data_IF_270871123356
#
_entry.id   IF_270871123356
#
_cell.length_a   1.000
_cell.length_b   1.000
_cell.length_c   1.000
_cell.angle_alpha   90.00
_cell.angle_beta   90.00
_cell.angle_gamma   90.00
#
_symmetry.space_group_name_H-M   'P 1'
#
loop_
_entity.id
_entity.type
_entity.pdbx_description
1 polymer ?
#
# COMPACT_ATOMS: atom_id res chain seq x y z
N UNK A 1 -4.00 16.78 12.19
CA UNK A 1 -4.72 16.15 11.84
C UNK A 1 -3.57 15.22 10.97
N UNK A 2 -4.02 14.27 10.62
CA UNK A 2 -2.95 13.05 9.73
C UNK A 2 -3.31 13.35 8.67
N UNK A 3 -2.29 13.65 7.31
CA UNK A 3 -2.67 13.63 5.71
C UNK A 3 -2.79 12.31 5.52
N UNK A 4 -3.98 12.13 4.93
CA UNK A 4 -4.84 11.28 4.14
C UNK A 4 -4.00 11.01 2.61
N UNK A 5 -2.76 10.14 2.23
CA UNK A 5 -2.71 9.83 1.14
C UNK A 5 -2.99 8.44 0.43
N UNK A 6 -2.84 8.43 -0.54
CA UNK A 6 -3.87 6.89 -1.15
C UNK A 6 -2.65 6.25 -1.27
N UNK A 7 -1.28 6.43 -1.17
CA UNK A 7 -0.29 5.38 -1.79
C UNK A 7 -0.17 4.33 -0.27
N UNK A 8 0.10 5.16 0.87
CA UNK A 8 -0.22 4.62 1.87
C UNK A 8 -1.83 3.82 2.06
N UNK A 9 -2.35 3.98 1.99
CA UNK A 9 -3.90 3.27 2.29
C UNK A 9 -3.67 2.15 0.97
N UNK A 10 -3.23 2.03 -0.06
CA UNK A 10 -3.29 1.18 -0.89
C UNK A 10 -2.43 0.28 -0.45
N UNK A 11 -1.23 0.21 -0.07
CA UNK A 11 0.04 -0.42 0.97
C UNK A 11 -0.43 -1.39 2.06
N UNK A 12 -1.05 -0.30 2.85
CA UNK A 12 -1.84 -1.19 3.92
C UNK A 12 -2.81 -2.21 3.36
N UNK A 13 -3.68 -1.84 2.56
CA UNK A 13 -5.22 -2.87 2.05
C UNK A 13 -4.16 -4.15 1.26
N UNK A 14 -2.93 -3.83 0.76
CA UNK A 14 -2.11 -4.78 -0.44
C UNK A 14 -1.55 -5.67 0.67
N UNK A 15 -1.00 -5.02 1.85
CA UNK A 15 -0.39 -5.99 2.99
C UNK A 15 -1.35 -6.66 4.11
N UNK A 16 -2.29 -6.74 3.93
CA UNK A 16 -3.76 -7.30 4.37
C UNK A 16 -4.34 -8.30 3.45
N UNK A 17 -4.07 -8.05 2.48
CA UNK A 17 -4.81 -8.82 0.95
C UNK A 17 -4.60 -10.32 0.89
N UNK A 18 -5.65 -11.20 0.75
CA UNK A 18 -5.53 -12.38 0.79
C UNK A 18 -4.49 -12.93 -0.17
N UNK A 19 -3.76 -12.14 -1.13
CA UNK A 19 -2.82 -12.49 -2.07
C UNK A 19 -1.69 -12.51 -1.08
N UNK A 20 -1.41 -11.39 -0.37
CA UNK A 20 0.18 -11.36 0.74
C UNK A 20 -0.30 -12.02 1.61
N UNK A 21 -1.36 -12.61 2.44
CA UNK A 21 -1.53 -13.64 3.06
C UNK A 21 -0.58 -15.19 2.67
N UNK A 22 -0.90 -15.12 1.00
CA UNK A 22 -0.59 -16.53 0.28
C UNK A 22 0.77 -16.21 0.21
N UNK A 23 0.99 -15.41 -0.22
CA UNK A 23 2.74 -15.30 -0.51
C UNK A 23 3.41 -15.48 0.89
N UNK A 24 2.96 -15.03 1.91
CA UNK A 24 3.67 -14.73 3.42
C UNK A 24 3.80 -16.79 3.62
N UNK A 25 2.48 -16.67 3.61
CA UNK A 25 2.43 -18.42 4.02
C UNK A 25 3.39 -19.62 2.77
N UNK A 26 3.58 -19.07 2.07
CA UNK A 26 4.28 -19.69 0.84
C UNK A 26 5.82 -19.51 0.66
N UNK A 27 6.14 -18.39 1.42
CA UNK A 27 7.52 -18.01 1.67
C UNK A 27 8.59 -18.35 2.92
N UNK A 28 7.21 -18.73 4.13
CA UNK A 28 7.46 -19.02 5.31
C UNK A 28 7.50 -21.13 5.47
N UNK A 29 6.40 -22.00 4.85
CA UNK A 29 6.99 -23.15 3.90
C UNK A 29 8.22 -23.40 3.32
N UNK A 30 8.41 -22.10 2.52
CA UNK A 30 9.41 -22.89 1.51
C UNK A 30 11.17 -22.88 2.58
N UNK A 31 10.51 -21.72 3.34
CA UNK A 31 12.16 -21.07 4.26
C UNK A 31 12.05 -22.45 5.31
N UNK A 32 11.09 -23.32 6.06
CA UNK A 32 10.78 -24.63 6.51
C UNK A 32 11.03 -25.96 6.07
N UNK A 33 10.94 -26.01 4.40
CA UNK A 33 11.17 -27.00 3.54
C UNK A 33 12.63 -27.16 3.39
N UNK A 34 13.28 -25.76 3.24
CA UNK A 34 14.43 -26.35 2.88
C UNK A 34 15.46 -26.12 4.31
N UNK A 35 14.88 -26.03 5.56
CA UNK A 35 15.43 -26.52 6.32
C UNK A 35 15.40 -27.86 6.87
N UNK A 36 14.54 -28.76 6.56
CA UNK A 36 14.13 -29.90 6.45
C UNK A 36 15.06 -30.67 5.50
N UNK A 37 15.19 -30.40 4.19
CA UNK A 37 15.72 -31.04 3.16
C UNK A 37 16.95 -31.01 3.47
N UNK A 38 18.05 -30.21 4.13
CA UNK A 38 19.06 -30.14 4.70
C UNK A 38 19.29 -30.58 5.73
N UNK A 39 18.38 -30.58 6.89
CA UNK A 39 18.35 -31.57 7.65
C UNK A 39 18.12 -32.98 7.66
N UNK A 40 17.47 -33.67 6.40
CA UNK A 40 17.33 -34.65 6.19
C UNK A 40 18.32 -35.31 5.66
N UNK A 41 19.04 -34.37 4.65
CA UNK A 41 20.69 -34.45 4.28
C UNK A 41 21.52 -35.34 5.40
N UNK A 42 21.67 -34.08 5.97
CA UNK A 42 22.60 -34.56 7.06
C UNK A 42 22.14 -35.67 7.66
N UNK A 43 21.14 -36.21 8.25
CA UNK A 43 20.69 -37.37 8.59
C UNK A 43 21.43 -38.83 7.95
N UNK A 44 21.37 -38.55 6.76
CA UNK A 44 21.84 -39.51 5.59
C UNK A 44 23.20 -39.63 5.66
N UNK A 45 23.83 -38.53 5.38
CA UNK A 45 25.41 -38.75 5.73
C UNK A 45 26.05 -38.42 6.77
N UNK A 46 25.56 -38.23 8.22
CA UNK A 46 25.79 -37.88 9.74
C UNK A 46 26.92 -38.95 9.82
N UNK A 47 28.00 -38.03 9.88
CA UNK A 47 29.08 -38.81 10.51
C UNK A 47 28.92 -40.12 11.49
N UNK A 48 29.68 -41.06 11.41
CA UNK A 48 29.65 -42.20 12.11
C UNK A 48 30.66 -42.08 13.65
N UNK A 49 30.87 -40.68 13.72
CA UNK A 49 31.95 -40.50 14.97
C UNK A 49 30.89 -39.46 15.15
N UNK A 50 29.66 -38.69 15.22
CA UNK A 50 29.14 -37.80 15.33
C UNK A 50 28.65 -37.69 16.54
N UNK A 51 28.78 -38.94 17.48
CA UNK A 51 28.30 -39.15 19.24
C UNK A 51 29.78 -38.63 19.64
N UNK A 52 30.75 -38.49 19.07
CA UNK A 52 31.97 -37.80 19.46
C UNK A 52 32.16 -36.70 19.68
N UNK A 53 31.91 -35.72 19.02
CA UNK A 53 31.54 -34.65 18.89
C UNK A 53 30.72 -33.73 20.32
N UNK A 54 31.43 -32.75 20.46
CA UNK A 54 30.42 -31.91 21.44
C UNK A 54 28.54 -31.71 20.91
N UNK A 55 28.24 -31.78 21.85
CA UNK A 55 26.61 -31.46 21.92
C UNK A 55 26.05 -30.35 20.72
N UNK A 56 26.86 -29.51 20.63
CA UNK A 56 26.34 -27.96 20.12
C UNK A 56 26.65 -28.62 19.26
N UNK A 57 27.70 -29.54 18.22
CA UNK A 57 28.15 -29.85 16.92
C UNK A 57 27.30 -31.22 17.01
N UNK A 58 26.83 -31.51 17.81
CA UNK A 58 25.67 -32.67 17.45
C UNK A 58 24.61 -32.18 16.73
N UNK A 59 24.18 -32.20 15.42
CA UNK A 59 22.95 -31.28 14.83
C UNK A 59 21.79 -32.37 15.10
N UNK A 60 21.84 -33.53 15.29
CA UNK A 60 20.90 -34.33 14.99
C UNK A 60 19.91 -34.22 16.91
N UNK A 61 21.27 -33.85 17.87
CA UNK A 61 20.52 -33.49 18.74
C UNK A 61 20.01 -31.94 18.94
N UNK A 62 20.85 -31.19 18.30
CA UNK A 62 19.87 -29.88 19.13
C UNK A 62 19.02 -29.28 17.82
N UNK A 63 19.38 -29.43 16.27
CA UNK A 63 18.42 -28.98 15.35
C UNK A 63 17.41 -30.22 15.22
N UNK A 64 17.40 -31.33 15.71
CA UNK A 64 16.05 -32.59 15.62
C UNK A 64 15.25 -32.10 17.09
N UNK A 65 15.85 -31.68 17.90
CA UNK A 65 14.90 -31.51 19.04
C UNK A 65 14.76 -30.64 19.85
N UNK A 66 15.72 -29.33 19.25
CA UNK A 66 15.13 -28.32 19.60
C UNK A 66 15.05 -27.09 18.50
N UNK A 67 15.71 -26.90 17.34
CA UNK A 67 15.20 -26.05 16.27
C UNK A 67 14.07 -26.41 15.33
N UNK A 68 13.69 -27.79 14.86
CA UNK A 68 12.99 -28.27 13.98
C UNK A 68 11.66 -28.62 14.41
N UNK A 69 11.72 -28.65 15.86
CA UNK A 69 10.03 -29.02 16.39
C UNK A 69 9.84 -27.19 16.65
N UNK A 70 10.34 -26.54 17.10
CA UNK A 70 10.04 -24.74 17.14
C UNK A 70 9.40 -24.25 16.26
N UNK A 71 10.37 -24.42 15.15
CA UNK A 71 9.59 -23.74 13.63
C UNK A 71 9.02 -24.42 12.90
N UNK A 72 8.30 -25.61 12.65
CA UNK A 72 7.35 -26.69 11.94
C UNK A 72 6.06 -26.38 12.50
N UNK A 73 5.71 -25.81 13.58
CA UNK A 73 4.14 -25.15 14.14
C UNK A 73 3.99 -24.32 13.04
N UNK A 74 4.83 -23.09 12.90
CA UNK A 74 4.47 -21.55 11.91
C UNK A 74 4.14 -22.20 10.45
N UNK A 75 4.42 -23.62 9.71
CA UNK A 75 3.33 -23.75 8.72
C UNK A 75 2.16 -23.92 9.01
N UNK A 76 1.57 -24.86 10.03
CA UNK A 76 0.10 -24.55 10.54
C UNK A 76 -0.36 -23.79 10.72
N UNK A 77 -0.02 -22.67 11.59
CA UNK A 77 -0.49 -21.12 11.72
C UNK A 77 -0.33 -20.15 10.67
N UNK A 78 0.30 -20.33 9.42
CA UNK A 78 0.10 -19.61 8.46
C UNK A 78 -1.05 -20.06 7.23
N UNK A 79 -1.00 -21.16 7.00
CA UNK A 79 -1.94 -22.19 6.49
C UNK A 79 -3.43 -21.90 7.01
N UNK A 80 -3.83 -21.80 8.57
CA UNK A 80 -4.85 -21.56 9.19
C UNK A 80 -5.09 -20.26 9.21
N UNK A 81 -4.30 -19.08 9.35
CA UNK A 81 -4.39 -18.17 9.34
C UNK A 81 -4.66 -17.38 7.61
N UNK A 82 -4.28 -18.08 6.75
CA UNK A 82 -4.94 -18.25 5.35
C UNK A 82 -6.38 -18.48 4.87
N UNK A 83 -6.38 -19.73 5.93
CA UNK A 83 -8.08 -19.86 5.44
C UNK A 83 -8.91 -19.27 5.99
N UNK A 84 -8.76 -18.62 7.42
CA UNK A 84 -9.32 -17.66 8.11
C UNK A 84 -9.39 -16.73 7.35
N UNK A 85 -8.35 -15.73 6.26
CA UNK A 85 -8.81 -14.95 5.64
C UNK A 85 -9.95 -14.70 4.29
N UNK A 86 -9.64 -15.97 3.64
CA UNK A 86 -10.71 -16.43 2.76
C UNK A 86 -12.23 -16.26 3.11
N UNK A 87 -12.31 -16.44 4.26
CA UNK A 87 -13.57 -16.57 4.98
C UNK A 87 -13.73 -14.82 5.58
N UNK A 88 -12.96 -13.67 5.34
CA UNK A 88 -13.03 -12.74 5.90
C UNK A 88 -13.26 -12.50 7.60
N UNK A 89 -12.91 -13.66 8.17
CA UNK A 89 -12.53 -13.90 9.65
C UNK A 89 -11.30 -13.36 10.55
N UNK A 90 -12.32 -12.31 11.30
CA UNK A 90 -11.65 -11.44 11.90
C UNK A 90 -9.86 -12.29 12.64
N UNK A 91 -10.52 -13.11 13.21
CA UNK A 91 -8.87 -14.18 13.71
C UNK A 91 -7.83 -14.36 12.88
N UNK A 92 -7.86 -14.05 11.42
CA UNK A 92 -7.20 -14.13 10.36
C UNK A 92 -5.89 -13.09 10.88
N UNK A 93 -6.57 -11.64 11.72
CA UNK A 93 -5.49 -11.01 12.23
C UNK A 93 -4.29 -11.24 13.00
N UNK A 94 -4.66 -12.16 13.88
CA UNK A 94 -3.58 -12.58 14.85
C UNK A 94 -2.57 -13.56 14.49
N UNK A 95 -1.77 -13.19 13.54
CA UNK A 95 -1.00 -13.05 12.91
C UNK A 95 0.57 -12.42 13.10
N UNK A 96 1.30 -13.21 12.25
CA UNK A 96 2.77 -12.13 12.65
C UNK A 96 4.56 -12.60 12.97
N UNK A 97 5.22 -11.64 12.84
CA UNK A 97 6.31 -11.56 13.85
C UNK A 97 7.01 -13.24 13.35
N UNK A 98 6.55 -14.31 12.97
CA UNK A 98 6.87 -15.29 12.86
C UNK A 98 8.75 -15.70 12.34
N UNK A 99 8.91 -15.02 11.40
CA UNK A 99 10.58 -15.20 10.95
C UNK A 99 10.79 -14.12 12.10
N UNK A 100 10.66 -13.15 12.55
CA UNK A 100 11.39 -12.56 13.59
C UNK A 100 11.77 -13.81 14.93
N UNK A 101 10.49 -14.27 15.21
CA UNK A 101 11.00 -14.62 16.41
C UNK A 101 11.45 -16.33 16.09
N UNK A 102 11.36 -16.60 14.91
CA UNK A 102 12.40 -18.17 14.49
C UNK A 102 13.68 -17.11 13.96
N UNK A 103 14.12 -16.68 13.53
CA UNK A 103 15.74 -16.19 13.76
C UNK A 103 16.06 -15.93 14.80
N UNK A 104 15.39 -14.76 15.62
CA UNK A 104 15.87 -15.09 17.77
C UNK A 104 16.18 -16.45 18.24
N UNK A 105 15.29 -17.66 17.15
CA UNK A 105 15.22 -18.44 18.27
C UNK A 105 16.16 -19.53 17.23
N UNK A 106 17.01 -19.41 16.42
CA UNK A 106 18.18 -20.28 15.51
C UNK A 106 19.24 -19.74 16.14
N UNK A 107 19.46 -18.33 16.10
CA UNK A 107 21.09 -17.42 15.29
C UNK A 107 21.74 -18.10 16.41
N UNK A 108 21.68 -18.56 17.90
CA UNK A 108 22.26 -19.47 18.29
C UNK A 108 23.27 -20.44 18.38
N UNK A 109 22.47 -21.21 17.01
CA UNK A 109 22.77 -22.65 17.04
C UNK A 109 24.01 -23.05 15.79
N UNK A 110 24.79 -23.96 15.81
CA UNK A 110 25.53 -23.78 15.00
C UNK A 110 25.10 -24.29 13.66
N UNK A 111 25.71 -24.26 12.63
CA UNK A 111 24.65 -24.36 11.38
C UNK A 111 25.64 -24.85 10.40
N UNK A 112 27.39 -24.85 10.42
CA UNK A 112 28.18 -25.86 9.94
C UNK A 112 28.05 -27.30 9.47
N UNK A 113 27.44 -27.86 10.32
CA UNK A 113 26.73 -29.01 8.96
C UNK A 113 25.74 -28.69 7.89
N UNK A 114 25.34 -27.92 7.46
CA UNK A 114 24.79 -27.66 5.94
C UNK A 114 25.82 -26.98 5.32
N UNK A 115 25.55 -27.40 4.05
CA UNK A 115 26.47 -26.94 2.67
C UNK A 115 26.19 -25.35 2.78
N UNK A 116 27.49 -24.80 1.64
CA UNK A 116 27.37 -23.47 1.33
C UNK A 116 26.26 -23.13 0.37
N UNK A 117 25.71 -24.59 -0.54
CA UNK A 117 24.54 -24.10 -1.16
C UNK A 117 23.23 -23.72 -0.59
N UNK A 118 22.93 -25.29 0.18
CA UNK A 118 21.86 -25.30 1.28
C UNK A 118 21.47 -23.65 2.23
N UNK A 119 22.79 -22.95 2.72
CA UNK A 119 23.04 -21.95 3.51
C UNK A 119 22.23 -20.93 2.54
N UNK A 120 22.85 -20.56 1.74
CA UNK A 120 22.61 -19.71 0.60
C UNK A 120 21.34 -19.59 0.20
N UNK A 121 20.69 -20.88 0.15
CA UNK A 121 19.43 -20.76 -0.40
C UNK A 121 18.08 -20.70 1.18
N UNK A 122 18.66 -21.13 2.07
CA UNK A 122 17.93 -20.74 3.42
C UNK A 122 17.74 -19.47 3.72
N UNK A 123 19.17 -18.67 3.67
CA UNK A 123 19.47 -17.42 3.16
C UNK A 123 18.54 -16.43 2.85
N UNK A 124 18.18 -16.54 1.24
CA UNK A 124 17.65 -16.05 0.23
C UNK A 124 15.80 -16.09 0.79
N UNK A 125 15.44 -17.41 0.93
CA UNK A 125 14.24 -17.95 1.30
C UNK A 125 14.03 -17.19 2.89
N UNK A 126 14.61 -17.14 3.45
CA UNK A 126 14.55 -16.53 5.05
C UNK A 126 14.58 -14.92 4.71
N UNK A 127 15.03 -13.93 3.62
CA UNK A 127 14.90 -12.92 3.10
C UNK A 127 13.68 -12.25 2.78
N UNK A 128 12.91 -12.98 1.98
CA UNK A 128 11.64 -13.43 1.06
C UNK A 128 11.06 -13.49 2.26
N UNK A 129 10.69 -14.24 2.91
CA UNK A 129 9.40 -14.56 4.42
C UNK A 129 9.88 -13.89 4.95
N UNK A 130 11.21 -12.97 5.47
CA UNK A 130 10.93 -12.57 6.97
C UNK A 130 10.43 -10.96 6.13
N UNK A 131 10.65 -10.29 4.71
CA UNK A 131 10.29 -9.29 4.09
C UNK A 131 8.59 -9.33 4.16
N UNK A 132 7.99 -9.77 3.84
CA UNK A 132 6.48 -10.53 3.68
C UNK A 132 5.83 -10.62 4.80
N UNK A 133 6.38 -11.28 5.85
CA UNK A 133 6.09 -11.64 7.12
C UNK A 133 6.19 -10.09 8.27
N UNK A 134 7.13 -8.97 7.76
CA UNK A 134 7.66 -7.98 8.71
C UNK A 134 6.13 -6.85 7.72
N UNK A 135 5.78 -6.85 6.66
CA UNK A 135 4.74 -6.02 5.86
C UNK A 135 3.72 -6.37 6.56
N UNK A 136 3.08 -7.74 6.99
CA UNK A 136 1.76 -8.05 7.04
C UNK A 136 1.55 -7.67 9.02
N UNK A 137 3.20 -8.15 9.51
CA UNK A 137 2.93 -8.14 10.99
C UNK A 137 2.83 -6.35 11.21
N UNK A 138 3.51 -5.69 10.53
CA UNK A 138 3.57 -3.90 10.91
C UNK A 138 2.29 -3.34 10.83
N UNK A 139 1.88 -3.77 9.83
CA UNK A 139 0.45 -3.45 9.43
C UNK A 139 -0.46 -3.72 10.55
N UNK A 140 -1.08 -4.99 10.77
CA UNK A 140 -2.06 -6.08 11.49
C UNK A 140 -1.48 -4.59 12.97
N UNK A 141 -0.44 -4.51 13.31
CA UNK A 141 0.12 -4.40 14.59
C UNK A 141 -0.20 -2.21 14.88
N UNK A 142 -0.48 -1.88 13.43
CA UNK A 142 -0.01 -0.52 13.22
C UNK A 142 1.06 0.06 14.01
N UNK A 143 1.97 -0.90 13.31
CA UNK A 143 3.71 -0.06 13.91
C UNK A 143 4.57 0.57 13.20
N UNK A 144 3.83 0.60 12.10
CA UNK A 144 4.45 1.91 11.02
C UNK A 144 4.10 3.99 11.83
N UNK A 145 5.76 3.78 11.42
CA UNK A 145 5.66 5.55 11.71
C UNK A 145 5.52 6.62 10.21
N UNK A 146 5.23 7.71 10.15
CA UNK A 146 4.85 8.56 9.17
C UNK A 146 5.84 8.76 8.49
N UNK A 147 5.83 7.54 7.14
CA UNK A 147 7.04 8.05 6.25
C UNK A 147 6.93 6.38 5.75
N UNK A 148 6.96 6.10 6.36
CA UNK A 148 7.02 4.40 6.04
C UNK A 148 6.77 3.46 4.94
N UNK A 149 5.09 4.40 4.58
CA UNK A 149 4.34 4.29 3.60
C UNK A 149 4.90 5.07 2.26
N UNK A 150 5.72 6.39 2.66
CA UNK A 150 5.25 7.12 1.74
C UNK A 150 6.54 7.59 1.33
N UNK A 151 7.24 8.72 1.54
CA UNK A 151 8.48 8.96 1.09
C UNK A 151 9.87 8.90 1.85
N UNK A 152 9.90 7.75 3.08
CA UNK A 152 11.13 7.11 3.43
C UNK A 152 10.90 5.32 3.61
N UNK A 153 9.70 4.96 2.37
CA UNK A 153 9.46 3.50 2.78
C UNK A 153 10.32 2.44 1.76
N UNK A 154 10.55 3.40 0.25
CA UNK A 154 10.69 3.03 -1.01
C UNK A 154 12.30 2.74 -1.04
N UNK A 155 12.42 1.58 -1.27
CA UNK A 155 13.96 1.19 -0.84
C UNK A 155 14.55 0.35 -2.19
N UNK A 156 16.03 0.24 -2.52
CA UNK A 156 15.66 -1.11 -3.06
C UNK A 156 17.07 -2.16 -2.48
N UNK A 157 17.00 -3.28 -3.12
CA UNK A 157 18.17 -4.56 -2.41
C UNK A 157 17.88 -4.94 -1.30
N UNK A 158 16.17 -4.59 0.02
CA UNK A 158 16.00 -5.38 0.58
C UNK A 158 15.83 -4.37 1.87
N UNK A 159 16.58 -3.04 2.24
CA UNK A 159 16.10 -1.90 3.18
C UNK A 159 15.16 -1.42 2.67
N UNK A 160 14.31 -1.45 1.94
CA UNK A 160 13.08 -1.17 1.65
C UNK A 160 11.42 -1.52 2.19
N UNK A 161 10.39 -1.18 2.50
CA UNK A 161 9.42 -1.37 2.84
C UNK A 161 8.74 -1.84 1.29
N UNK A 162 8.48 -0.86 0.90
CA UNK A 162 8.01 -1.63 -0.64
C UNK A 162 9.21 -0.95 -1.72
N UNK A 163 9.12 -1.39 -3.31
CA UNK A 163 9.35 -1.25 -4.04
C UNK A 163 8.96 -0.27 -4.91
N UNK A 164 8.96 0.03 -5.80
CA UNK A 164 8.76 1.21 -7.18
C UNK A 164 7.51 0.43 -7.46
N UNK A 165 7.62 -1.03 -7.85
CA UNK A 165 7.18 -1.71 -8.98
C UNK A 165 5.83 -2.54 -7.94
N UNK A 166 5.93 -2.17 -6.48
CA UNK A 166 5.00 -2.43 -5.71
C UNK A 166 3.41 -1.79 -6.07
N UNK A 167 3.77 -0.43 -6.14
CA UNK A 167 3.14 0.54 -6.76
C UNK A 167 2.42 0.74 -8.18
N UNK A 168 1.08 -0.11 -8.75
CA UNK A 168 0.54 -0.20 -9.99
C UNK A 168 0.66 1.89 -10.57
N UNK A 169 0.64 1.57 -11.96
CA UNK A 169 0.45 2.92 -12.92
C UNK A 169 -0.95 3.79 -12.41
N UNK A 170 -1.96 3.30 -11.61
CA UNK A 170 -3.51 3.66 -11.07
C UNK A 170 -3.41 2.71 -9.78
N UNK A 171 -3.76 3.79 -8.59
CA UNK A 171 -4.68 3.47 -7.18
C UNK A 171 -5.64 4.09 -6.49
N UNK A 172 -6.86 2.95 -6.18
CA UNK A 172 -7.42 3.47 -5.93
C UNK A 172 -7.53 5.29 -5.24
N UNK A 173 -8.87 6.01 -5.22
CA UNK A 173 -8.91 6.88 -4.59
C UNK A 173 -9.32 6.42 -3.38
N UNK A 174 -9.21 7.72 -2.41
CA UNK A 174 -9.85 7.16 -0.98
C UNK A 174 -10.20 8.83 -0.05
N UNK A 175 -11.31 8.88 0.55
CA UNK A 175 -12.34 9.52 1.39
C UNK A 175 -12.30 9.05 3.07
N UNK A 176 -12.28 10.08 4.00
CA UNK A 176 -13.01 10.32 4.83
C UNK A 176 -14.55 9.79 5.07
N UNK A 177 -14.98 8.78 5.70
CA UNK A 177 -16.18 8.45 5.83
C UNK A 177 -16.65 8.93 7.49
N UNK A 178 -16.87 10.36 7.50
CA UNK A 178 -17.57 11.03 8.77
C UNK A 178 -18.29 10.64 9.62
N UNK A 179 -19.19 9.48 8.58
CA UNK A 179 -20.39 8.82 9.33
C UNK A 179 -19.47 7.56 10.37
N UNK A 180 -18.33 7.01 10.39
CA UNK A 180 -17.83 6.18 11.09
C UNK A 180 -16.54 6.77 11.71
N UNK A 181 -16.34 6.86 13.28
CA UNK A 181 -15.74 7.22 13.88
C UNK A 181 -15.70 6.80 15.08
N UNK A 182 -14.27 6.69 15.50
CA UNK A 182 -13.53 5.79 17.06
C UNK A 182 -12.91 7.13 17.75
N UNK A 183 -13.80 7.23 18.66
CA UNK A 183 -13.68 8.09 20.18
C UNK A 183 -12.42 7.99 20.90
N UNK A 184 -11.81 8.75 21.73
CA UNK A 184 -10.43 8.32 22.21
C UNK A 184 -10.20 7.73 22.91
N UNK A 185 -11.29 6.77 23.83
CA UNK A 185 -11.22 5.93 24.23
C UNK A 185 -12.89 4.93 23.86
N UNK A 186 -12.96 4.81 22.71
CA UNK A 186 -13.73 3.96 22.11
C UNK A 186 -13.19 2.89 21.88
N UNK A 187 -13.40 1.40 21.71
CA UNK A 187 -13.36 0.41 20.89
C UNK A 187 -13.66 0.40 19.82
N UNK A 188 -13.14 0.14 18.40
CA UNK A 188 -13.13 -0.30 16.70
C UNK A 188 -14.43 -1.46 16.87
N UNK A 189 -15.44 -1.00 16.47
CA UNK A 189 -16.72 -2.12 16.16
C UNK A 189 -16.40 -2.55 14.42
N UNK A 190 -15.70 -2.16 13.62
CA UNK A 190 -15.43 -2.13 12.36
C UNK A 190 -14.22 -2.24 11.27
N UNK A 191 -14.16 -3.35 11.15
CA UNK A 191 -12.73 -4.04 10.82
C UNK A 191 -12.23 -2.38 9.76
N UNK A 192 -11.16 -2.34 9.62
CA UNK A 192 -11.15 -1.06 8.64
C UNK A 192 -9.75 -0.29 8.27
N UNK A 193 -8.85 0.36 7.60
CA UNK A 193 -8.42 1.97 7.97
C UNK A 193 -8.61 2.96 8.05
N UNK A 194 -8.06 3.89 8.90
CA UNK A 194 -8.72 4.48 9.65
C UNK A 194 -7.29 5.59 9.81
N UNK A 195 -7.73 7.19 9.46
CA UNK A 195 -6.88 7.84 9.95
C UNK A 195 -7.02 8.48 11.23
N UNK A 196 -5.74 8.62 11.75
CA UNK A 196 -5.73 9.25 13.33
C UNK A 196 -5.62 11.14 12.72
N UNK A 197 -6.53 11.59 13.67
CA UNK A 197 -7.01 12.77 14.38
C UNK A 197 -6.10 13.70 15.09
N UNK A 198 -4.21 12.91 14.75
CA UNK A 198 -3.32 13.80 15.04
C UNK A 198 -2.10 13.89 14.16
N UNK A 199 -1.45 15.22 14.57
CA UNK A 199 -0.07 14.91 13.23
C UNK A 199 1.07 14.11 13.61
N UNK A 200 1.66 13.88 12.53
CA UNK A 200 3.18 13.00 11.89
C UNK A 200 2.71 11.43 12.89
N UNK A 201 1.29 10.72 12.23
CA UNK A 201 0.81 10.10 12.58
C UNK A 201 0.44 9.32 11.15
N UNK A 202 0.62 7.83 10.65
CA UNK A 202 -0.12 7.59 9.36
C UNK A 202 -1.11 6.83 9.48
N UNK A 203 -1.71 6.46 8.67
CA UNK A 203 -3.26 5.85 8.55
C UNK A 203 -3.07 4.44 8.97
N UNK A 204 -3.59 3.69 9.82
CA UNK A 204 -3.85 2.68 10.50
C UNK A 204 -4.76 1.66 10.42
N UNK A 205 -4.46 0.16 9.97
CA UNK A 205 -5.59 -0.32 9.77
C UNK A 205 -5.89 -1.41 11.45
N UNK A 206 -7.38 -0.95 11.86
CA UNK A 206 -7.90 -1.49 12.67
C UNK A 206 -9.01 -2.36 12.91
N UNK A 207 -8.92 -3.76 13.44
CA UNK A 207 -10.00 -4.90 13.68
C UNK A 207 -10.98 -4.58 14.75
N UNK A 208 -12.23 -4.94 13.97
CA UNK A 208 -13.00 -4.83 15.18
C UNK A 208 -13.65 -5.35 16.62
N UNK A 209 -12.24 -6.24 16.56
CA UNK A 209 -11.97 -7.45 18.02
C UNK A 209 -10.92 -6.53 18.87
N UNK A 210 -10.37 -5.23 18.35
CA UNK A 210 -8.77 -4.78 18.76
C UNK A 210 -8.96 -5.11 20.26
N UNK A 211 -9.82 -4.68 21.24
CA UNK A 211 -10.67 -5.24 22.88
C UNK A 211 -9.74 -4.27 23.52
N UNK A 212 -9.89 -2.69 22.84
CA UNK A 212 -9.42 -1.72 23.65
C UNK A 212 -8.99 -0.55 22.44
N UNK A 213 -9.40 0.61 23.20
CA UNK A 213 -8.64 1.80 22.80
C UNK A 213 -7.78 1.41 21.65
N UNK A 214 -7.64 2.32 20.50
CA UNK A 214 -6.74 2.43 19.88
C UNK A 214 -5.86 3.50 19.89
N UNK A 215 -4.49 3.49 19.94
CA UNK A 215 -3.56 4.37 19.55
C UNK A 215 -2.85 4.89 18.80
N UNK A 216 -2.11 5.45 18.17
CA UNK A 216 -1.09 5.77 17.22
C UNK A 216 0.12 6.07 17.59
N UNK A 217 0.91 5.63 16.18
CA UNK A 217 2.27 5.85 16.53
C UNK A 217 2.39 7.22 16.08
N UNK A 218 3.32 8.38 16.64
CA UNK A 218 3.07 9.46 16.43
C UNK A 218 4.82 10.04 16.84
N UNK A 219 5.34 10.55 15.72
CA UNK A 219 6.28 10.85 15.50
C UNK A 219 6.72 12.20 16.07
N UNK A 220 7.23 12.19 17.36
CA UNK A 220 8.21 13.20 18.21
C UNK A 220 9.78 14.38 18.01
N UNK A 221 10.38 13.47 17.37
CA UNK A 221 11.37 14.02 16.95
C UNK A 221 12.18 13.52 15.17
N UNK A 222 12.32 14.43 14.77
CA UNK A 222 13.06 13.61 13.29
C UNK A 222 14.53 13.48 13.10
N UNK A 223 14.54 12.63 12.34
CA UNK A 223 16.34 12.02 12.70
C UNK A 223 17.14 13.44 11.82
N UNK A 224 18.01 13.47 12.30
CA UNK A 224 19.62 14.41 12.30
C UNK A 224 20.00 13.33 11.21
N UNK A 225 20.35 12.47 10.78
CA UNK A 225 21.22 11.61 10.54
C UNK A 225 21.54 12.11 9.01
N UNK A 226 22.70 12.33 8.48
CA UNK A 226 22.60 12.33 6.92
C UNK A 226 23.52 11.66 6.35
N UNK A 227 23.52 10.57 5.86
CA UNK A 227 24.16 9.42 5.07
C UNK A 227 25.73 9.94 4.27
N UNK A 228 26.44 9.18 3.79
CA UNK A 228 27.89 9.28 3.39
C UNK A 228 27.56 10.10 1.66
N UNK A 229 26.30 9.83 1.34
CA UNK A 229 25.96 10.50 0.20
C UNK A 229 25.18 11.88 0.09
N UNK A 230 24.98 12.20 1.65
CA UNK A 230 24.71 13.81 2.04
C UNK A 230 23.11 13.97 1.71
N UNK A 231 22.80 12.78 1.65
CA UNK A 231 21.08 12.35 1.60
C UNK A 231 20.82 12.15 2.84
N UNK A 232 19.49 13.15 3.59
CA UNK A 232 19.05 13.45 4.83
C UNK A 232 18.35 12.36 5.27
N UNK A 233 18.08 11.62 5.98
CA UNK A 233 16.94 10.63 6.56
C UNK A 233 15.79 11.75 7.02
N UNK A 234 14.74 11.25 6.84
CA UNK A 234 14.06 11.61 7.43
C UNK A 234 13.08 10.94 8.13
N UNK A 235 13.39 9.55 8.52
CA UNK A 235 12.84 8.85 9.80
C UNK A 235 12.90 9.24 11.14
N UNK A 236 11.88 8.67 11.93
CA UNK A 236 11.67 9.48 13.37
C UNK A 236 12.42 8.77 13.92
N UNK A 237 13.51 9.29 14.80
CA UNK A 237 14.29 9.04 15.92
C UNK A 237 13.76 8.50 16.99
N UNK A 238 12.52 9.52 17.40
CA UNK A 238 11.61 9.41 18.35
C UNK A 238 10.13 9.05 18.05
N UNK A 239 9.40 8.54 18.10
CA UNK A 239 7.85 8.49 18.26
C UNK A 239 7.48 7.60 19.52
N UNK A 240 6.16 8.01 19.46
CA UNK A 240 5.32 7.93 20.95
C UNK A 240 4.25 7.11 20.34
N UNK A 241 3.31 6.43 21.31
CA UNK A 241 1.88 6.05 21.36
C UNK A 241 0.97 6.91 21.90
N UNK A 242 0.92 7.88 21.14
CA UNK A 242 -0.84 8.73 21.67
C UNK A 242 -1.95 8.36 21.62
N UNK A 243 -2.97 8.69 22.61
CA UNK A 243 -4.41 8.65 22.47
C UNK A 243 -4.95 9.37 21.05
N UNK A 244 -5.74 9.15 20.04
CA UNK A 244 -6.13 9.66 19.48
C UNK A 244 -7.94 9.34 19.08
N UNK A 245 -8.64 9.95 18.36
CA UNK A 245 -9.58 9.80 17.41
C UNK A 245 -9.33 9.03 16.16
N UNK A 246 -10.35 8.45 15.88
CA UNK A 246 -10.05 7.97 14.25
C UNK A 246 -11.37 8.20 13.33
N UNK A 247 -11.13 8.38 12.13
CA UNK A 247 -12.28 8.70 11.19
C UNK A 247 -11.68 7.37 10.12
N UNK A 248 -12.76 6.54 9.58
CA UNK A 248 -12.80 5.75 8.81
C UNK A 248 -12.15 5.81 7.04
N UNK A 249 -11.48 5.44 6.57
CA UNK A 249 -10.98 5.59 5.56
C UNK A 249 -11.74 4.63 4.60
N UNK A 250 -12.49 5.05 3.50
CA UNK A 250 -13.10 4.30 2.44
C UNK A 250 -12.65 4.81 1.02
N UNK A 251 -12.55 3.60 -0.14
CA UNK A 251 -12.62 3.66 -1.30
C UNK A 251 -13.55 4.63 -2.09
N UNK A 252 -13.16 5.23 -3.04
CA UNK A 252 -14.31 5.91 -3.50
C UNK A 252 -14.50 4.91 -5.00
N UNK A 253 -15.08 3.99 -4.69
CA UNK A 253 -15.55 3.35 -5.72
C UNK A 253 -15.81 3.70 -7.38
N UNK A 254 -14.71 2.95 -8.11
CA UNK A 254 -14.28 3.43 -9.37
C UNK A 254 -13.98 4.67 -9.60
N UNK A 255 -13.38 5.22 -9.05
CA UNK A 255 -12.49 6.70 -8.66
C UNK A 255 -10.86 5.85 -8.65
N UNK A 256 -9.70 6.63 -9.22
CA UNK A 256 -8.42 6.35 -9.41
C UNK A 256 -7.75 7.42 -9.57
N UNK A 257 -6.50 7.44 -8.90
CA UNK A 257 -5.40 8.73 -9.00
C UNK A 257 -4.41 7.60 -9.92
N UNK A 258 -3.95 8.50 -11.04
CA UNK A 258 -3.10 7.93 -11.65
C UNK A 258 -1.60 8.23 -11.12
N UNK A 259 -0.85 6.99 -10.66
CA UNK A 259 0.94 7.58 -9.99
C UNK A 259 1.40 8.18 -11.22
N UNK A 260 2.15 9.14 -10.74
CA UNK A 260 3.15 9.73 -11.64
C UNK A 260 4.16 9.17 -11.96
N UNK A 261 4.73 9.04 -13.30
CA UNK A 261 6.19 8.19 -13.90
C UNK A 261 7.64 8.33 -12.90
N UNK A 262 7.36 9.24 -11.96
CA UNK A 262 8.52 9.70 -10.99
C UNK A 262 8.08 8.99 -9.05
N UNK A 263 6.70 8.96 -9.34
CA UNK A 263 6.40 8.46 -8.03
C UNK A 263 5.49 9.70 -7.14
N UNK A 264 5.13 9.19 -6.14
CA UNK A 264 4.39 10.37 -5.20
C UNK A 264 4.92 10.93 -4.36
N UNK A 265 6.28 10.55 -4.19
CA UNK A 265 7.43 11.47 -3.58
C UNK A 265 8.85 11.02 -4.49
N UNK A 266 8.82 11.23 -5.31
CA UNK A 266 10.14 11.92 -6.19
C UNK A 266 11.48 12.78 -5.37
N UNK A 267 11.36 13.19 -4.28
CA UNK A 267 12.15 14.19 -3.90
C UNK A 267 12.66 13.13 -2.11
N UNK A 268 11.98 12.36 -2.38
CA UNK A 268 11.38 11.51 -0.85
C UNK A 268 11.56 12.12 0.18
N UNK A 269 10.94 13.22 0.94
CA UNK A 269 10.43 14.76 1.56
C UNK A 269 9.28 14.78 2.16
N UNK A 270 9.27 14.97 3.60
CA UNK A 270 7.98 14.72 3.99
C UNK A 270 7.02 16.09 3.97
N UNK A 271 7.69 17.24 3.31
CA UNK A 271 6.91 18.36 2.82
C UNK A 271 5.83 17.97 1.38
N UNK A 272 6.34 16.63 0.73
CA UNK A 272 5.58 16.20 -0.39
C UNK A 272 4.34 15.66 -0.22
N UNK A 273 4.61 15.08 1.36
CA UNK A 273 2.99 14.20 2.00
C UNK A 273 2.22 15.40 2.38
N UNK A 274 2.93 16.61 3.36
CA UNK A 274 2.12 17.54 4.04
C UNK A 274 1.34 18.82 2.64
N UNK A 275 2.22 18.60 1.71
CA UNK A 275 1.29 19.30 0.20
C UNK A 275 0.31 18.32 -0.34
N UNK A 276 0.24 17.22 0.23
CA UNK A 276 -0.47 16.44 -1.08
C UNK A 276 -2.02 16.75 -1.00
N UNK A 277 -3.12 17.31 -0.11
CA UNK A 277 -4.10 17.62 0.34
C UNK A 277 -4.07 18.91 -0.72
N UNK A 278 -4.04 19.90 -1.09
CA UNK A 278 -3.41 21.05 -2.04
C UNK A 278 -3.21 19.98 -3.80
N UNK A 279 -1.93 19.29 -3.52
CA UNK A 279 -1.79 18.86 -4.76
C UNK A 279 -3.15 17.58 -5.54
N UNK A 280 -3.85 17.07 -4.49
CA UNK A 280 -4.67 16.17 -5.17
C UNK A 280 -6.13 16.88 -5.52
N UNK A 281 -6.44 18.09 -4.61
CA UNK A 281 -7.27 18.84 -5.52
C UNK A 281 -6.76 19.68 -6.65
N UNK A 282 -5.69 20.21 -6.99
CA UNK A 282 -5.38 20.19 -8.42
C UNK A 282 -5.34 19.19 -9.29
N UNK A 283 -4.57 17.59 -8.85
CA UNK A 283 -4.89 16.91 -9.95
C UNK A 283 -6.58 16.67 -10.16
N UNK A 284 -7.48 16.77 -9.13
CA UNK A 284 -8.84 16.45 -9.17
C UNK A 284 -9.18 17.99 -10.03
N UNK A 285 -9.17 19.02 -9.54
CA UNK A 285 -9.81 20.39 -10.84
C UNK A 285 -8.66 20.08 -11.66
N UNK A 286 -7.73 19.45 -11.80
CA UNK A 286 -6.80 19.85 -13.35
C UNK A 286 -7.42 18.73 -14.91
N UNK A 287 -7.69 17.45 -14.42
CA UNK A 287 -8.76 16.90 -14.65
C UNK A 287 -9.57 16.86 -15.07
N UNK A 288 -10.28 17.43 -15.94
CA UNK A 288 -11.26 17.37 -16.95
C UNK A 288 -11.78 18.56 -17.81
N UNK A 289 -11.15 18.66 -18.54
CA UNK A 289 -11.27 19.55 -19.73
C UNK A 289 -12.25 18.69 -20.85
N UNK A 290 -13.70 19.69 -20.96
CA UNK A 290 -14.49 19.23 -21.27
C UNK A 290 -14.52 19.28 -22.78
N UNK A 291 -14.82 18.20 -23.64
CA UNK A 291 -14.68 18.79 -25.07
C UNK A 291 -15.29 19.85 -25.67
N UNK A 292 -14.29 20.53 -26.46
CA UNK A 292 -14.93 22.07 -26.77
C UNK A 292 -15.15 22.12 -28.25
N UNK A 293 -15.80 22.29 -28.73
CA UNK A 293 -16.09 22.55 -30.61
C UNK A 293 -16.70 24.09 -30.83
N UNK A 294 -15.90 25.26 -31.65
CA UNK A 294 -16.79 26.26 -32.15
C UNK A 294 -17.68 26.34 -33.41
N UNK A 295 -18.66 27.13 -32.90
CA UNK A 295 -19.85 27.89 -33.78
C UNK A 295 -18.71 27.77 -35.07
N UNK A 296 -19.31 26.96 -36.27
CA UNK A 296 -18.91 27.10 -37.63
C UNK A 296 -17.98 25.81 -37.84
N UNK A 297 -17.45 25.26 -36.99
CA UNK A 297 -16.71 23.89 -36.74
C UNK A 297 -17.51 22.48 -37.08
N UNK A 298 -17.48 21.63 -37.10
CA UNK A 298 -17.97 20.16 -37.54
C UNK A 298 -18.33 19.71 -36.03
N UNK A 299 -19.14 19.04 -35.70
CA UNK A 299 -18.86 18.65 -34.35
C UNK A 299 -18.22 17.37 -34.67
N UNK A 300 -17.54 16.93 -33.22
CA UNK A 300 -16.68 15.66 -33.75
C UNK A 300 -17.64 14.53 -32.83
N UNK A 301 -18.70 14.52 -31.93
CA UNK A 301 -19.44 13.34 -31.71
C UNK A 301 -20.64 14.36 -31.31
N UNK A 302 -21.67 12.91 -31.43
CA UNK A 302 -23.04 12.69 -31.09
C UNK A 302 -23.16 13.18 -29.58
N UNK A 303 -23.82 14.44 -29.88
CA UNK A 303 -24.27 14.58 -28.01
C UNK A 303 -25.11 15.72 -27.95
N UNK A 304 -25.16 16.07 -26.81
CA UNK A 304 -26.20 17.49 -25.64
C UNK A 304 -24.66 18.17 -25.65
N UNK A 305 -24.96 19.65 -26.15
CA UNK A 305 -23.66 20.53 -26.29
C UNK A 305 -24.24 22.26 -25.72
N UNK A 306 -23.38 22.68 -24.35
CA UNK A 306 -23.82 23.46 -24.14
C UNK A 306 -23.03 24.62 -24.58
N UNK A 307 -23.15 25.88 -24.43
CA UNK A 307 -22.58 27.07 -24.07
C UNK A 307 -22.87 28.42 -23.53
N UNK A 308 -22.26 29.10 -22.80
CA UNK A 308 -22.74 30.19 -21.74
C UNK A 308 -21.85 31.50 -22.13
N UNK A 309 -22.94 32.25 -22.46
CA UNK A 309 -22.04 33.89 -22.76
C UNK A 309 -23.07 34.69 -22.45
N UNK A 310 -22.53 35.92 -21.77
CA UNK A 310 -22.85 36.92 -21.03
C UNK A 310 -23.91 36.31 -19.72
N UNK A 311 -24.37 35.15 -19.39
CA UNK A 311 -25.06 34.47 -17.91
C UNK A 311 -26.38 33.64 -18.66
N UNK A 312 -26.16 34.04 -20.24
CA UNK A 312 -27.21 32.97 -20.97
C UNK A 312 -26.67 31.59 -21.39
N UNK A 313 -27.01 30.92 -21.07
CA UNK A 313 -27.04 29.40 -21.71
C UNK A 313 -28.05 29.12 -22.46
N UNK A 314 -26.88 28.43 -23.87
CA UNK A 314 -27.88 27.64 -24.64
C UNK A 314 -27.32 26.26 -25.15
N UNK A 315 -28.35 25.22 -25.16
CA UNK A 315 -28.13 24.24 -25.07
C UNK A 315 -28.53 23.45 -26.61
N UNK A 316 -27.62 22.36 -27.30
CA UNK A 316 -27.88 21.77 -28.36
C UNK A 316 -27.45 20.57 -28.72
N UNK A 317 -27.88 20.13 -29.83
CA UNK A 317 -28.39 18.61 -29.66
C UNK A 317 -27.29 18.36 -31.06
N UNK A 318 -26.17 18.04 -31.23
CA UNK A 318 -25.78 17.73 -32.51
C UNK A 318 -25.21 16.05 -32.96
N UNK A 319 -25.28 15.72 -33.84
CA UNK A 319 -24.87 15.05 -34.98
C UNK A 319 -22.87 15.33 -34.81
N UNK A 320 -22.23 13.82 -35.20
CA UNK A 320 -20.66 14.11 -35.42
C UNK A 320 -21.14 14.63 -36.87
N UNK A 321 -19.92 15.40 -37.58
CA UNK A 321 -19.96 16.17 -38.93
C UNK A 321 -20.63 17.27 -38.84
N UNK A 322 -21.88 17.53 -37.94
CA UNK A 322 -22.39 18.79 -38.12
C UNK A 322 -22.21 19.85 -37.73
N UNK A 323 -22.59 20.74 -38.33
CA UNK A 323 -21.83 22.22 -38.18
C UNK A 323 -22.71 22.52 -36.98
N UNK A 324 -21.58 23.43 -35.80
CA UNK A 324 -22.23 23.93 -34.55
C UNK A 324 -22.91 25.18 -34.73
N UNK A 325 -23.85 25.05 -34.30
CA UNK A 325 -24.89 26.39 -34.60
C UNK A 325 -24.01 27.69 -33.61
N UNK A 326 -24.37 28.74 -34.54
CA UNK A 326 -24.26 30.07 -33.48
C UNK A 326 -24.86 29.99 -32.47
N UNK A 327 -24.17 31.09 -31.31
CA UNK A 327 -25.09 31.51 -30.06
C UNK A 327 -26.24 32.76 -30.70
N UNK A 328 -27.52 32.42 -30.24
CA UNK A 328 -28.39 33.94 -30.61
C UNK A 328 -28.64 34.18 -29.26
N UNK A 329 -28.39 35.52 -29.44
CA UNK A 329 -28.77 36.45 -28.28
C UNK A 329 -30.35 36.88 -28.00
N UNK A 330 -30.38 37.78 -26.97
CA UNK A 330 -32.34 37.86 -26.57
C UNK A 330 -32.67 38.87 -27.83
N UNK A 331 -31.65 39.44 -28.73
CA UNK A 331 -32.00 40.62 -29.81
C UNK A 331 -32.08 39.37 -31.37
N UNK A 332 -31.70 38.70 -31.22
CA UNK A 332 -31.87 37.64 -32.37
C UNK A 332 -30.48 37.76 -33.58
N UNK A 333 -29.40 38.39 -32.55
CA UNK A 333 -28.19 38.41 -33.48
C UNK A 333 -27.45 37.21 -33.44
N UNK A 334 -26.53 37.16 -33.74
CA UNK A 334 -26.03 35.38 -33.97
C UNK A 334 -24.48 35.89 -33.58
N UNK A 335 -24.01 35.11 -32.40
CA UNK A 335 -22.37 34.94 -32.51
C UNK A 335 -21.65 33.53 -32.44
N UNK A 336 -20.10 33.96 -32.35
CA UNK A 336 -19.38 32.78 -32.71
C UNK A 336 -19.07 32.42 -31.31
N UNK A 337 -19.59 31.45 -30.60
CA UNK A 337 -19.01 30.94 -29.64
C UNK A 337 -18.55 29.46 -29.14
N UNK A 338 -18.08 29.02 -28.39
CA UNK A 338 -17.55 27.73 -27.92
C UNK A 338 -18.40 27.11 -27.31
N UNK A 339 -18.71 25.87 -27.57
CA UNK A 339 -19.38 24.78 -26.94
C UNK A 339 -18.80 24.10 -26.44
N UNK A 340 -19.39 23.44 -25.03
CA UNK A 340 -18.57 22.74 -24.21
C UNK A 340 -20.14 21.25 -24.59
N UNK A 341 -19.26 19.86 -24.35
CA UNK A 341 -19.77 18.27 -24.88
C UNK A 341 -20.68 18.40 -23.43
N UNK A 342 -21.80 18.17 -23.02
CA UNK A 342 -22.44 17.92 -21.84
C UNK A 342 -22.87 16.44 -21.82
N UNK A 343 -22.90 15.54 -22.82
CA UNK A 343 -23.50 14.11 -22.76
C UNK A 343 -23.47 13.79 -24.12
N UNK A 344 -22.91 12.43 -24.22
CA UNK A 344 -22.82 11.54 -25.66
C UNK A 344 -24.06 11.16 -25.76
N UNK A 345 -24.47 10.71 -26.72
CA UNK A 345 -25.85 9.70 -27.26
C UNK A 345 -25.47 7.92 -26.88
N UNK A 346 -23.45 8.03 -27.41
CA UNK A 346 -23.33 6.81 -27.24
C UNK A 346 -22.52 6.53 -25.37
N UNK A 347 -22.96 7.54 -24.63
CA UNK A 347 -22.54 7.03 -23.03
C UNK A 347 -20.90 7.42 -23.24
N UNK A 348 -19.98 7.55 -24.11
CA UNK A 348 -18.47 8.01 -23.96
C UNK A 348 -18.37 9.13 -23.12
N UNK A 349 -17.24 9.16 -22.98
CA UNK A 349 -16.82 10.54 -22.24
C UNK A 349 -16.62 11.92 -23.02
N UNK A 350 -17.04 12.43 -22.28
CA UNK A 350 -17.35 14.34 -22.85
C UNK A 350 -16.11 14.70 -22.15
N UNK A 351 -15.18 14.38 -21.47
CA UNK A 351 -13.70 15.48 -21.50
C UNK A 351 -12.50 14.69 -22.70
N UNK A 352 -11.61 16.00 -22.81
CA UNK A 352 -10.63 15.65 -24.08
C UNK A 352 -9.41 14.84 -23.40
N UNK A 353 -9.27 13.44 -23.89
CA UNK A 353 -8.34 12.70 -23.93
C UNK A 353 -6.97 13.24 -24.05
N UNK A 354 -6.32 13.76 -23.38
CA UNK A 354 -5.10 14.67 -24.08
C UNK A 354 -4.21 12.79 -23.85
N UNK A 355 -3.63 12.64 -25.06
CA UNK A 355 -2.29 11.83 -25.39
C UNK A 355 -1.20 12.50 -24.56
N UNK A 356 -1.00 11.56 -24.10
CA UNK A 356 1.00 12.20 -23.27
C UNK A 356 1.53 12.77 -24.05
N UNK A 357 1.88 13.21 -23.63
CA UNK A 357 2.97 14.46 -24.46
C UNK A 357 4.33 13.98 -24.43
N UNK A 358 4.98 13.00 -24.60
CA UNK A 358 6.44 12.40 -24.98
C UNK A 358 6.84 13.64 -25.92
N UNK A 359 7.82 14.27 -25.30
CA UNK A 359 9.12 15.09 -25.68
C UNK A 359 10.23 14.37 -24.87
#
# INVERSE_FOLDING_TARGET
MAVLHPQECYLLEKFISLEHYAATRDAIIAYIDAHEAAFGRYLREMPRNNRRLPLWQQADMVWGNRVMPNIRPMRERYIKACILRTHNDIQAFNIGHAMSNIRKGITEFWDGWMTKEEIGNISELGSIAAELDRQLSATIRGTWDEGDLTYDGCGNDGYGVYSRNDIPLQIPRYELDTSVRIELDENPVQTGIYLPDIDFAPARFIPADYGQPASAIQGITRSGYVDKSGKQSYSWDDSEWAKTGWTLIRRIEGEFIDVPPEGFFPEGKPDELHNWPQLEKKLLQKERERITCWSGEKSLFDGQWATIINGTTQYTHTRAGQIMPEFEDKHGQKHRASWSLLERDNGGSVFVITPDKRN
#
